data_IF_779792360059
#
_entry.id   IF_779792360059
#
_cell.length_a   1.000
_cell.length_b   1.000
_cell.length_c   1.000
_cell.angle_alpha   90.00
_cell.angle_beta   90.00
_cell.angle_gamma   90.00
#
_symmetry.space_group_name_H-M   'P 1'
#
loop_
_entity.id
_entity.type
_entity.pdbx_description
1 polymer ?
#
# COMPACT_ATOMS: atom_id res chain seq x y z
N UNK A 1 -13.78 -59.87 -30.04
CA UNK A 1 -12.90 -59.93 -30.69
C UNK A 1 -12.68 -58.14 -29.82
N UNK A 2 -11.59 -58.45 -28.79
CA UNK A 2 -12.03 -56.90 -27.57
C UNK A 2 -11.50 -55.84 -28.18
N UNK A 3 -12.52 -54.80 -27.44
CA UNK A 3 -12.17 -53.54 -26.89
C UNK A 3 -11.59 -53.26 -25.76
N UNK A 4 -10.75 -52.75 -25.83
CA UNK A 4 -9.92 -52.64 -24.57
C UNK A 4 -10.52 -51.12 -24.04
N UNK A 5 -11.12 -51.38 -22.83
CA UNK A 5 -11.49 -49.92 -21.79
C UNK A 5 -10.40 -49.52 -20.77
N UNK A 6 -9.64 -48.35 -20.99
CA UNK A 6 -9.02 -48.21 -20.13
C UNK A 6 -9.96 -47.31 -18.99
N UNK A 7 -9.67 -47.98 -17.56
CA UNK A 7 -10.25 -46.97 -16.11
C UNK A 7 -9.21 -46.29 -15.99
N UNK A 8 -9.25 -44.52 -15.94
CA UNK A 8 -8.75 -43.80 -15.54
C UNK A 8 -8.78 -43.75 -14.01
N UNK A 9 -8.28 -44.28 -12.62
CA UNK A 9 -8.50 -43.63 -11.85
C UNK A 9 -7.78 -42.54 -11.24
N UNK A 10 -9.30 -41.34 -11.35
CA UNK A 10 -9.04 -40.36 -10.45
C UNK A 10 -9.11 -40.24 -8.66
N UNK A 11 -8.24 -40.62 -8.33
CA UNK A 11 -7.59 -40.58 -6.60
C UNK A 11 -8.78 -39.07 -6.27
N UNK A 12 -9.13 -39.11 -5.44
CA UNK A 12 -9.62 -38.10 -5.06
C UNK A 12 -9.42 -38.08 -3.55
N UNK A 13 -8.35 -37.29 -3.44
CA UNK A 13 -7.57 -37.46 -2.10
C UNK A 13 -8.37 -36.31 -1.15
N UNK A 14 -9.44 -37.27 -0.88
CA UNK A 14 -10.17 -36.75 0.48
C UNK A 14 -9.37 -36.32 1.82
N UNK A 15 -9.07 -35.06 2.10
CA UNK A 15 -8.18 -35.13 3.19
C UNK A 15 -9.63 -35.15 4.25
N UNK A 16 -9.36 -36.42 5.09
CA UNK A 16 -9.87 -36.34 6.57
C UNK A 16 -10.20 -35.46 7.18
N UNK A 17 -11.29 -35.08 7.65
CA UNK A 17 -11.96 -34.05 8.72
C UNK A 17 -10.71 -33.60 9.60
N UNK A 18 -9.95 -34.75 10.47
CA UNK A 18 -8.89 -34.60 11.31
C UNK A 18 -7.71 -33.90 10.60
N UNK A 19 -7.79 -34.38 9.73
CA UNK A 19 -6.55 -34.11 8.80
C UNK A 19 -6.54 -32.12 8.37
N UNK A 20 -7.75 -31.89 8.19
CA UNK A 20 -7.91 -30.95 7.98
C UNK A 20 -8.16 -29.64 9.58
N UNK A 21 -8.94 -30.57 10.71
CA UNK A 21 -8.97 -29.97 11.83
C UNK A 21 -7.65 -29.49 12.62
N UNK A 22 -6.47 -30.31 12.16
CA UNK A 22 -5.54 -30.77 12.94
C UNK A 22 -4.51 -29.40 12.17
N UNK A 23 -4.99 -29.32 10.90
CA UNK A 23 -4.08 -27.95 10.24
C UNK A 23 -4.75 -26.71 10.08
N UNK A 24 -5.98 -26.72 10.54
CA UNK A 24 -6.34 -25.57 11.12
C UNK A 24 -6.03 -25.26 12.26
N UNK A 25 -6.24 -26.04 13.54
CA UNK A 25 -4.99 -25.45 14.69
C UNK A 25 -3.79 -25.13 14.48
N UNK A 26 -2.96 -25.88 13.91
CA UNK A 26 -1.91 -25.45 13.64
C UNK A 26 -1.81 -24.00 13.00
N UNK A 27 -2.46 -23.91 11.90
CA UNK A 27 -2.36 -22.25 11.46
C UNK A 27 -3.00 -21.31 12.21
N UNK A 28 -3.91 -21.78 13.03
CA UNK A 28 -4.19 -20.61 14.42
C UNK A 28 -3.31 -20.48 14.94
N UNK A 29 -2.48 -21.33 15.82
CA UNK A 29 -1.43 -21.45 16.46
C UNK A 29 -0.44 -20.27 15.99
N UNK A 30 0.18 -20.48 14.66
CA UNK A 30 0.94 -19.56 13.76
C UNK A 30 0.78 -18.16 13.77
N UNK A 31 -0.78 -17.98 13.65
CA UNK A 31 -0.91 -16.50 13.16
C UNK A 31 -1.35 -15.68 14.82
N UNK A 32 -1.58 -16.51 15.81
CA UNK A 32 -1.50 -15.81 17.04
C UNK A 32 -0.54 -15.75 17.59
N UNK A 33 1.28 -16.89 16.83
CA UNK A 33 2.31 -16.40 16.93
C UNK A 33 3.15 -15.34 16.00
N UNK A 34 2.57 -14.58 15.29
CA UNK A 34 2.83 -13.80 14.28
C UNK A 34 2.14 -12.30 15.16
N UNK A 35 0.85 -13.00 15.93
CA UNK A 35 0.41 -11.29 16.58
C UNK A 35 1.71 -10.85 17.52
N UNK A 36 1.78 -12.54 18.45
CA UNK A 36 2.28 -12.40 19.80
C UNK A 36 3.99 -12.15 19.13
N UNK A 37 4.73 -12.32 18.20
CA UNK A 37 5.59 -11.94 17.50
C UNK A 37 5.85 -9.80 17.60
N UNK A 38 4.79 -10.04 16.99
CA UNK A 38 4.54 -8.44 16.32
C UNK A 38 3.88 -7.46 17.67
N UNK A 39 3.69 -8.05 18.45
CA UNK A 39 3.14 -7.69 19.48
C UNK A 39 3.72 -7.34 20.96
N UNK A 40 4.78 -8.46 20.78
CA UNK A 40 5.91 -8.52 21.34
C UNK A 40 7.13 -7.77 21.33
N UNK A 41 7.07 -7.67 19.81
CA UNK A 41 8.27 -6.29 18.76
C UNK A 41 7.90 -4.99 19.48
N UNK A 42 6.86 -4.66 19.23
CA UNK A 42 6.13 -3.12 19.76
C UNK A 42 6.28 -3.01 21.22
N UNK A 43 5.73 -4.33 22.07
CA UNK A 43 6.28 -3.92 23.41
C UNK A 43 7.62 -3.62 24.05
N UNK A 44 8.57 -4.45 23.59
CA UNK A 44 10.07 -4.00 22.86
C UNK A 44 10.49 -2.65 22.82
N UNK A 45 9.97 -2.34 21.79
CA UNK A 45 10.31 -0.82 21.58
C UNK A 45 10.15 0.05 21.87
N UNK A 46 8.73 0.05 22.33
CA UNK A 46 8.13 1.08 23.40
C UNK A 46 8.80 0.99 24.67
N UNK A 47 9.52 0.15 25.13
CA UNK A 47 10.46 -0.49 26.30
C UNK A 47 11.35 0.78 26.09
N UNK A 48 12.49 0.10 24.90
CA UNK A 48 13.65 0.52 24.60
C UNK A 48 13.78 2.11 24.55
N UNK A 49 12.57 2.57 23.89
CA UNK A 49 12.32 3.72 23.51
C UNK A 49 12.20 4.59 25.05
N UNK A 50 10.93 4.16 25.90
CA UNK A 50 11.11 4.52 27.22
C UNK A 50 12.36 4.94 28.25
N UNK A 51 13.72 4.02 27.98
CA UNK A 51 14.32 3.67 29.05
C UNK A 51 15.69 4.77 28.01
N UNK A 52 15.17 4.84 26.57
CA UNK A 52 16.57 5.88 25.93
C UNK A 52 16.15 7.56 26.21
N UNK A 53 14.70 7.62 26.31
CA UNK A 53 14.20 8.61 26.97
C UNK A 53 14.50 8.86 28.26
N UNK A 54 14.81 8.19 29.33
CA UNK A 54 15.08 8.24 30.72
C UNK A 54 16.58 8.63 30.85
N UNK A 55 17.64 7.84 29.53
CA UNK A 55 19.36 7.95 29.36
C UNK A 55 19.35 9.54 29.36
N UNK A 56 18.47 10.41 28.69
CA UNK A 56 18.83 11.73 27.94
C UNK A 56 19.17 11.81 26.15
N UNK A 57 19.49 10.21 26.20
CA UNK A 57 19.67 9.59 24.55
C UNK A 57 18.87 9.45 23.85
N UNK A 58 18.45 10.79 23.04
CA UNK A 58 17.65 11.30 22.12
C UNK A 58 18.08 10.38 20.86
N UNK A 59 18.78 9.34 20.39
CA UNK A 59 19.24 8.75 19.77
C UNK A 59 18.53 8.43 18.65
N UNK A 60 17.40 8.69 17.89
CA UNK A 60 16.74 8.30 16.96
C UNK A 60 17.46 7.33 16.36
N UNK A 61 16.71 5.64 16.52
CA UNK A 61 17.02 4.89 15.65
C UNK A 61 17.44 5.07 14.63
N UNK A 62 17.40 6.08 13.85
CA UNK A 62 17.72 6.00 12.17
C UNK A 62 18.57 5.13 11.89
N UNK A 63 18.45 4.55 10.69
CA UNK A 63 19.07 3.56 9.53
C UNK A 63 20.62 4.46 9.43
N UNK A 64 21.92 4.20 9.94
CA UNK A 64 23.13 5.29 9.73
C UNK A 64 23.22 4.99 8.43
N UNK A 65 22.74 4.37 7.10
CA UNK A 65 22.95 4.85 5.58
C UNK A 65 22.09 5.78 5.74
N UNK A 66 20.95 5.74 6.18
CA UNK A 66 19.55 6.85 5.75
C UNK A 66 20.24 8.45 6.69
N UNK A 67 21.06 8.31 8.23
CA UNK A 67 21.58 9.49 8.70
C UNK A 67 22.37 9.52 7.72
N UNK A 68 23.66 9.29 6.64
CA UNK A 68 24.48 9.92 6.29
C UNK A 68 23.96 10.51 5.21
N UNK A 69 22.86 10.01 4.01
CA UNK A 69 22.47 10.80 3.56
C UNK A 69 21.54 11.99 3.44
N UNK A 70 21.15 11.89 4.68
CA UNK A 70 20.65 13.55 5.13
C UNK A 70 21.51 14.96 5.37
N UNK A 71 22.96 13.77 5.79
CA UNK A 71 23.87 14.82 6.37
C UNK A 71 24.14 16.33 5.07
N UNK A 72 24.41 15.54 3.99
CA UNK A 72 24.49 16.20 2.65
C UNK A 72 23.25 16.67 1.49
N UNK A 73 22.57 17.00 2.34
CA UNK A 73 21.22 16.97 1.10
C UNK A 73 21.65 18.32 -0.33
N UNK A 74 21.38 17.48 -1.13
CA UNK A 74 20.82 17.80 -2.79
C UNK A 74 19.87 18.78 -2.84
N UNK A 75 19.85 19.83 -3.50
CA UNK A 75 18.62 20.48 -4.21
C UNK A 75 18.48 20.63 -5.09
N UNK A 76 17.54 20.38 -6.20
CA UNK A 76 17.62 20.88 -7.56
C UNK A 76 16.39 21.18 -7.89
N UNK A 77 15.70 22.20 -9.39
CA UNK A 77 14.27 22.58 -9.16
C UNK A 77 14.32 22.43 -10.54
N UNK A 78 13.11 22.06 -10.74
CA UNK A 78 12.08 21.80 -11.88
C UNK A 78 11.13 22.95 -12.22
N UNK A 79 11.57 23.79 -13.38
CA UNK A 79 10.41 24.40 -14.04
C UNK A 79 9.90 24.38 -15.10
N UNK A 80 8.86 24.22 -15.92
CA UNK A 80 8.37 24.47 -17.08
C UNK A 80 8.34 25.58 -17.45
N UNK A 81 8.90 26.73 -17.14
CA UNK A 81 9.36 28.09 -17.82
C UNK A 81 10.90 28.53 -17.76
N UNK A 82 11.82 27.41 -17.47
CA UNK A 82 12.94 27.57 -17.16
C UNK A 82 13.88 27.78 -16.42
N UNK A 83 12.93 28.70 -15.39
CA UNK A 83 13.31 29.16 -13.95
C UNK A 83 14.29 27.90 -12.99
N UNK A 84 14.07 26.87 -13.56
CA UNK A 84 14.85 25.82 -12.25
C UNK A 84 15.55 25.40 -13.07
N UNK A 85 16.44 24.30 -12.44
CA UNK A 85 17.35 23.82 -13.19
C UNK A 85 17.21 22.50 -14.38
N UNK A 86 16.21 21.84 -14.19
CA UNK A 86 15.50 21.46 -15.05
C UNK A 86 14.41 21.66 -15.84
N UNK A 87 13.78 21.47 -17.19
CA UNK A 87 12.85 21.81 -17.56
C UNK A 87 11.40 20.70 -17.40
N UNK A 88 12.25 19.24 -17.19
CA UNK A 88 11.02 18.12 -17.11
C UNK A 88 11.99 17.64 -15.40
N UNK A 89 10.97 16.71 -15.07
CA UNK A 89 11.32 16.30 -13.69
C UNK A 89 11.94 14.49 -14.25
N UNK A 90 11.84 13.78 -15.37
CA UNK A 90 12.98 13.12 -15.44
C UNK A 90 14.57 13.55 -16.06
N UNK A 91 14.56 14.22 -16.90
CA UNK A 91 15.91 15.19 -16.69
C UNK A 91 16.56 15.00 -15.29
N UNK A 92 16.01 15.66 -14.38
CA UNK A 92 16.29 15.90 -13.20
C UNK A 92 16.86 14.75 -12.09
N UNK A 93 15.64 13.37 -12.47
CA UNK A 93 16.13 12.17 -12.20
C UNK A 93 17.56 11.66 -12.62
N UNK A 94 17.61 12.07 -14.29
CA UNK A 94 18.51 11.79 -15.07
C UNK A 94 19.71 11.80 -14.58
N UNK A 95 20.04 13.34 -14.08
CA UNK A 95 21.19 13.76 -13.32
C UNK A 95 21.81 13.49 -12.05
N UNK A 96 20.84 12.65 -11.08
CA UNK A 96 20.92 11.82 -10.28
C UNK A 96 22.10 10.73 -10.66
N UNK A 97 23.20 10.13 -10.03
CA UNK A 97 24.36 9.42 -10.33
C UNK A 97 23.82 8.01 -9.74
N UNK A 98 24.09 7.02 -10.38
CA UNK A 98 23.43 5.33 -9.85
C UNK A 98 24.83 5.40 -8.78
N UNK A 99 23.90 4.59 -7.68
CA UNK A 99 24.28 4.40 -6.36
C UNK A 99 24.58 5.80 -6.02
N UNK A 100 23.70 6.45 -5.97
CA UNK A 100 23.39 7.73 -5.04
C UNK A 100 22.93 7.64 -3.31
N UNK A 101 24.31 8.02 -3.02
CA UNK A 101 24.48 7.96 -1.41
C UNK A 101 23.79 8.99 -0.73
N UNK A 102 23.28 10.41 -1.06
CA UNK A 102 22.99 12.03 -0.88
C UNK A 102 21.46 12.01 -0.98
N UNK A 103 21.03 12.40 0.25
CA UNK A 103 19.45 12.93 0.00
C UNK A 103 19.46 14.21 -1.48
N UNK A 104 18.57 13.77 -2.36
CA UNK A 104 18.60 14.39 -3.46
C UNK A 104 17.08 15.53 -3.30
N UNK A 105 16.71 16.39 -3.24
CA UNK A 105 15.30 16.69 -3.03
C UNK A 105 15.20 17.60 -4.53
N UNK A 106 14.15 16.82 -4.70
CA UNK A 106 14.09 17.77 -6.40
C UNK A 106 12.52 18.62 -6.09
N UNK A 107 12.37 19.98 -6.09
CA UNK A 107 11.45 20.86 -6.20
C UNK A 107 10.94 20.91 -7.31
N UNK A 108 9.69 20.45 -7.24
CA UNK A 108 8.79 20.32 -8.60
C UNK A 108 7.93 21.73 -8.75
N UNK A 109 8.20 22.62 -9.44
CA UNK A 109 6.93 24.05 -9.35
C UNK A 109 5.94 23.54 -10.20
N UNK A 110 5.25 24.46 -9.59
CA UNK A 110 2.80 24.25 -9.73
C UNK A 110 2.92 24.08 -11.45
N UNK A 111 2.61 23.23 -12.36
CA UNK A 111 2.20 22.81 -13.67
C UNK A 111 1.90 21.32 -13.88
N UNK A 112 1.93 21.14 -15.35
CA UNK A 112 1.13 19.79 -15.58
C UNK A 112 2.36 19.17 -16.51
N UNK A 113 2.90 18.08 -15.65
CA UNK A 113 4.03 17.29 -16.53
C UNK A 113 3.57 16.04 -16.82
N UNK A 114 3.09 15.82 -18.70
CA UNK A 114 2.78 15.05 -18.93
C UNK A 114 4.17 14.03 -19.34
N UNK A 115 4.46 13.09 -18.27
CA UNK A 115 6.20 12.28 -18.06
C UNK A 115 5.20 10.92 -17.67
N UNK A 116 6.10 9.89 -18.21
CA UNK A 116 5.91 8.27 -17.72
C UNK A 116 7.53 8.32 -16.95
N UNK A 117 7.25 7.81 -15.72
CA UNK A 117 8.91 8.38 -15.01
C UNK A 117 9.16 6.69 -14.28
N UNK A 118 10.35 6.74 -14.62
CA UNK A 118 10.60 5.37 -13.70
C UNK A 118 11.65 5.30 -12.90
N UNK A 119 12.05 5.31 -11.78
CA UNK A 119 12.84 5.99 -10.49
C UNK A 119 14.13 3.94 -10.58
N UNK A 120 14.77 4.03 -10.95
CA UNK A 120 15.46 2.71 -10.92
C UNK A 120 16.02 2.39 -9.62
N UNK A 121 16.60 1.48 -9.19
CA UNK A 121 16.84 0.65 -7.95
C UNK A 121 18.05 1.38 -7.68
N UNK A 122 18.58 2.00 -8.26
CA UNK A 122 19.86 2.63 -8.29
C UNK A 122 20.22 3.87 -7.56
N UNK A 123 18.89 4.42 -7.46
CA UNK A 123 18.87 5.94 -7.12
C UNK A 123 17.92 6.33 -5.78
N UNK A 124 18.41 5.57 -4.97
CA UNK A 124 18.16 6.10 -3.63
C UNK A 124 18.12 7.62 -3.09
N UNK A 125 17.36 7.58 -2.22
CA UNK A 125 16.99 9.36 -0.98
C UNK A 125 16.51 10.08 -2.33
N UNK A 126 15.65 10.15 -3.40
CA UNK A 126 15.32 11.23 -3.41
C UNK A 126 13.98 11.35 -2.99
N UNK A 127 14.07 12.36 -2.84
CA UNK A 127 12.71 13.41 -2.09
C UNK A 127 11.97 14.21 -3.23
N UNK A 128 10.44 14.34 -4.17
CA UNK A 128 10.02 15.22 -4.32
C UNK A 128 9.08 15.87 -3.49
N UNK A 129 9.44 17.05 -3.93
CA UNK A 129 8.41 18.60 -3.53
C UNK A 129 7.79 18.93 -4.10
N UNK A 130 6.75 19.24 -3.75
CA UNK A 130 5.63 20.00 -4.65
C UNK A 130 5.28 21.96 -4.35
N UNK A 131 4.53 22.65 -4.18
CA UNK A 131 3.85 23.53 -3.69
C UNK A 131 2.57 22.82 -3.25
N UNK A 132 2.51 23.01 -1.47
CA UNK A 132 1.48 23.09 -0.83
C UNK A 132 0.10 23.42 -1.20
N UNK A 133 -0.17 24.41 -1.86
CA UNK A 133 -1.34 25.22 -2.09
C UNK A 133 -1.83 25.61 -3.48
N UNK A 134 -0.53 25.08 -4.29
CA UNK A 134 -0.64 24.83 -5.63
C UNK A 134 0.35 23.49 -6.18
N UNK A 135 0.12 21.91 -5.81
CA UNK A 135 0.82 20.58 -6.27
C UNK A 135 0.84 20.78 -7.72
N UNK A 136 2.10 20.26 -8.41
CA UNK A 136 2.21 19.91 -9.54
C UNK A 136 1.78 18.62 -9.81
N UNK A 137 1.02 18.05 -10.96
CA UNK A 137 0.54 17.10 -11.28
C UNK A 137 1.24 16.48 -12.38
N UNK A 138 1.97 14.92 -11.81
CA UNK A 138 2.42 14.50 -13.22
C UNK A 138 1.44 12.92 -13.64
N UNK A 139 0.90 13.07 -14.76
CA UNK A 139 -0.22 12.80 -15.50
C UNK A 139 0.66 11.48 -16.66
N UNK A 140 -0.57 10.60 -16.84
CA UNK A 140 -0.22 9.48 -17.69
C UNK A 140 -1.42 8.84 -18.21
N UNK A 141 -1.67 7.89 -18.89
CA UNK A 141 -3.18 7.59 -19.84
C UNK A 141 -2.51 5.87 -20.36
N UNK A 142 -1.22 5.43 -19.72
CA UNK A 142 -1.23 3.66 -20.08
C UNK A 142 -2.07 3.14 -19.37
N UNK A 143 -2.41 1.66 -19.96
CA UNK A 143 -2.84 0.67 -19.92
C UNK A 143 -2.45 -0.36 -20.09
N UNK A 144 -3.06 -1.56 -19.35
CA UNK A 144 -2.17 -3.10 -20.06
C UNK A 144 -2.84 -3.08 -21.71
N UNK A 145 -2.28 -3.92 -22.24
CA UNK A 145 -1.88 -4.43 -23.74
C UNK A 145 -1.85 -5.73 -23.69
N UNK A 146 -1.49 -6.47 -25.06
CA UNK A 146 -1.46 -7.88 -24.89
C UNK A 146 0.25 -8.03 -24.31
N UNK A 147 0.94 -6.74 -24.53
CA UNK A 147 2.25 -6.50 -24.21
C UNK A 147 2.67 -5.65 -23.01
N UNK A 148 1.77 -5.08 -22.51
CA UNK A 148 2.41 -4.37 -21.60
C UNK A 148 1.39 -5.11 -20.24
N UNK A 149 1.68 -5.40 -19.03
CA UNK A 149 0.93 -5.95 -17.89
C UNK A 149 1.02 -4.67 -17.08
N UNK A 150 0.01 -4.58 -16.16
CA UNK A 150 -0.85 -3.49 -15.04
C UNK A 150 0.76 -2.81 -14.46
N UNK A 151 1.81 -3.65 -13.80
CA UNK A 151 3.24 -3.50 -13.92
C UNK A 151 3.56 -2.16 -14.26
N UNK A 152 3.81 -2.39 -15.46
CA UNK A 152 3.84 -1.23 -16.84
C UNK A 152 3.38 -0.03 -16.99
N UNK A 153 2.20 -0.30 -16.68
CA UNK A 153 1.23 0.99 -16.81
C UNK A 153 1.43 2.28 -16.02
N UNK A 154 1.98 2.25 -14.83
CA UNK A 154 1.74 3.37 -14.02
C UNK A 154 2.54 4.10 -14.64
N UNK A 155 2.31 5.84 -14.62
CA UNK A 155 2.74 7.06 -14.61
C UNK A 155 3.52 7.53 -13.86
N UNK A 156 3.95 6.89 -12.71
CA UNK A 156 5.21 7.28 -11.94
C UNK A 156 5.61 6.00 -10.81
N UNK A 157 6.74 5.44 -11.53
CA UNK A 157 7.12 4.10 -10.84
C UNK A 157 8.70 4.27 -10.13
N UNK A 158 8.32 4.13 -8.69
CA UNK A 158 9.47 3.64 -7.64
C UNK A 158 10.08 2.56 -7.39
N UNK A 159 11.06 1.99 -7.62
CA UNK A 159 12.12 0.82 -7.03
C UNK A 159 13.35 1.07 -6.47
N UNK A 160 13.84 2.73 -6.14
CA UNK A 160 14.53 2.79 -5.43
C UNK A 160 14.08 3.02 -4.22
N UNK A 161 15.04 2.81 -3.57
CA UNK A 161 14.91 2.59 -1.58
C UNK A 161 14.72 4.55 -1.06
N UNK A 162 14.11 4.50 -0.01
CA UNK A 162 14.26 5.67 0.63
C UNK A 162 13.31 7.17 0.06
N UNK A 163 12.64 6.82 -0.66
CA UNK A 163 11.89 7.52 -1.62
C UNK A 163 10.90 7.99 -0.77
N UNK A 164 10.97 9.87 -1.36
CA UNK A 164 10.11 10.24 -0.13
C UNK A 164 9.10 11.41 -1.32
N UNK A 165 7.73 11.79 -1.44
CA UNK A 165 6.69 12.77 -2.11
C UNK A 165 6.28 13.64 -0.98
N UNK A 166 6.55 14.85 -1.04
CA UNK A 166 5.70 15.73 -0.45
C UNK A 166 4.26 16.76 -1.45
N UNK A 167 3.35 17.01 -1.21
CA UNK A 167 2.29 17.69 -1.89
C UNK A 167 2.63 17.60 -3.14
N UNK A 168 2.50 16.38 -4.09
CA UNK A 168 2.13 15.93 -5.38
C UNK A 168 1.52 14.96 -5.88
N UNK A 169 0.51 15.79 -6.68
CA UNK A 169 -0.41 14.74 -7.86
C UNK A 169 0.11 14.39 -8.94
N UNK A 170 0.16 12.81 -8.72
CA UNK A 170 -0.36 11.60 -9.59
C UNK A 170 -1.30 10.97 -10.15
N UNK A 171 -1.29 11.03 -11.27
CA UNK A 171 -2.65 10.62 -12.07
C UNK A 171 -2.24 9.97 -13.10
N UNK A 172 -3.64 8.79 -13.25
CA UNK A 172 -3.63 8.32 -15.07
C UNK A 172 -4.95 8.53 -15.33
N UNK A 173 -5.30 9.03 -16.10
CA UNK A 173 -6.56 9.70 -16.74
C UNK A 173 -7.41 8.88 -17.32
N UNK A 174 -6.62 7.20 -17.67
CA UNK A 174 -7.46 6.35 -18.65
C UNK A 174 -8.92 5.99 -17.35
N UNK A 175 -9.39 6.37 -18.16
CA UNK A 175 -10.80 5.50 -17.51
C UNK A 175 -11.25 4.17 -17.43
N UNK A 176 -11.92 3.72 -16.42
CA UNK A 176 -12.14 2.32 -16.42
C UNK A 176 -13.76 2.23 -17.43
N UNK A 177 -13.48 1.28 -18.50
CA UNK A 177 -14.74 0.85 -19.47
C UNK A 177 -15.03 -1.00 -18.81
N UNK A 178 -16.13 -0.87 -18.18
CA UNK A 178 -17.01 -1.54 -17.69
C UNK A 178 -16.91 -3.40 -18.56
N UNK A 179 -16.12 -4.34 -17.81
CA UNK A 179 -16.22 -5.74 -18.60
C UNK A 179 -15.10 -5.93 -19.75
N UNK A 180 -13.79 -4.51 -19.87
CA UNK A 180 -12.45 -4.42 -20.43
C UNK A 180 -11.50 -4.26 -19.23
N UNK A 181 -10.38 -5.19 -19.43
CA UNK A 181 -9.44 -5.07 -19.01
C UNK A 181 -8.36 -3.39 -18.99
N UNK A 182 -8.54 -3.05 -18.18
CA UNK A 182 -8.41 -1.31 -17.61
C UNK A 182 -7.83 -0.97 -16.70
N UNK A 183 -6.73 -2.13 -16.26
CA UNK A 183 -5.88 -1.58 -15.33
C UNK A 183 -4.89 -0.64 -15.57
N UNK A 184 -4.79 0.83 -14.75
CA UNK A 184 -4.23 1.79 -15.37
C UNK A 184 -3.77 2.22 -14.07
N UNK A 185 -2.40 2.35 -13.63
CA UNK A 185 -2.04 2.75 -12.87
C UNK A 185 -1.12 4.32 -12.75
N UNK A 186 -1.61 4.96 -11.18
CA UNK A 186 -0.87 6.23 -11.27
C UNK A 186 -0.08 6.29 -10.94
N UNK A 187 0.42 5.10 -9.63
CA UNK A 187 1.73 5.57 -8.98
C UNK A 187 2.07 3.92 -8.55
N UNK A 188 3.21 3.55 -9.00
CA UNK A 188 3.76 1.96 -8.31
C UNK A 188 5.04 2.25 -7.10
N UNK A 189 4.87 1.69 -6.02
CA UNK A 189 5.80 1.81 -4.96
C UNK A 189 6.12 0.35 -4.94
N UNK A 190 7.58 0.06 -5.42
CA UNK A 190 8.31 -1.22 -5.54
C UNK A 190 10.21 -0.87 -4.35
N UNK A 191 9.59 -0.01 -4.19
CA UNK A 191 11.32 0.59 -3.54
C UNK A 191 10.99 0.37 -1.91
N UNK A 192 11.56 0.39 -1.49
CA UNK A 192 11.52 0.02 0.16
C UNK A 192 11.70 1.10 1.20
N UNK A 193 10.93 1.34 2.29
CA UNK A 193 10.95 2.51 2.68
C UNK A 193 10.88 4.12 2.22
N UNK A 194 9.58 3.64 1.51
CA UNK A 194 8.94 4.96 0.72
C UNK A 194 8.15 5.90 1.46
N UNK A 195 8.00 6.96 1.38
CA UNK A 195 7.13 7.98 2.11
C UNK A 195 6.47 8.74 1.32
N UNK A 196 5.00 9.21 1.90
CA UNK A 196 4.07 10.41 1.12
C UNK A 196 3.21 10.81 1.78
N UNK A 197 3.34 12.44 2.00
CA UNK A 197 3.09 13.12 2.99
C UNK A 197 2.14 14.15 2.06
N UNK A 198 1.05 14.54 2.07
CA UNK A 198 -0.13 15.32 1.14
C UNK A 198 0.17 15.11 -0.40
N UNK A 199 0.34 13.93 -0.58
CA UNK A 199 0.10 13.74 -1.79
C UNK A 199 -0.95 13.50 -2.33
N UNK A 200 -1.69 13.06 -3.57
CA UNK A 200 -2.97 12.42 -4.22
C UNK A 200 -3.07 12.05 -5.49
N UNK A 201 -3.40 10.67 -5.61
CA UNK A 201 -3.66 9.71 -6.38
C UNK A 201 -4.47 9.56 -7.12
N UNK A 202 -5.22 9.95 -8.30
CA UNK A 202 -5.99 9.83 -9.31
C UNK A 202 -6.13 8.82 -10.54
N UNK A 203 -7.29 7.92 -10.00
CA UNK A 203 -7.56 6.94 -11.36
C UNK A 203 -8.43 6.19 -11.39
N UNK A 204 -8.55 4.95 -12.05
CA UNK A 204 -9.78 4.15 -11.98
C UNK A 204 -9.27 2.96 -11.53
N UNK A 205 -8.83 1.92 -11.94
CA UNK A 205 -8.87 0.75 -11.77
C UNK A 205 -7.26 0.41 -11.65
N UNK A 206 -7.12 -0.39 -10.23
CA UNK A 206 -5.51 -0.18 -9.94
C UNK A 206 -4.66 0.93 -9.88
N UNK A 207 -5.78 1.99 -9.16
CA UNK A 207 -4.89 3.42 -9.11
C UNK A 207 -3.35 3.27 -8.38
N UNK A 208 -3.27 3.02 -7.33
CA UNK A 208 -2.16 3.04 -6.61
C UNK A 208 -1.37 1.51 -6.62
N UNK A 209 -0.47 1.42 -7.12
CA UNK A 209 -0.10 0.06 -7.17
C UNK A 209 1.11 -0.46 -6.11
N UNK A 210 0.91 -0.40 -5.10
CA UNK A 210 1.31 -0.24 -3.70
C UNK A 210 2.35 -1.69 -3.66
N UNK A 211 2.78 -1.97 -4.38
CA UNK A 211 3.44 -3.20 -5.05
C UNK A 211 4.43 -3.79 -4.22
N UNK A 212 5.59 -3.30 -3.29
CA UNK A 212 6.22 -4.69 -2.05
C UNK A 212 7.23 -3.19 -1.49
N UNK A 213 7.57 -3.61 -0.19
CA UNK A 213 8.48 -2.80 0.70
C UNK A 213 7.99 -2.12 1.90
N UNK A 214 8.51 -1.26 2.64
CA UNK A 214 7.83 -0.70 3.95
C UNK A 214 7.12 0.99 3.35
N UNK A 215 6.07 0.89 3.42
CA UNK A 215 5.61 2.41 2.62
C UNK A 215 4.58 3.10 3.76
N UNK A 216 4.62 4.09 4.19
CA UNK A 216 4.07 5.16 4.81
C UNK A 216 3.38 6.14 4.01
N UNK A 217 2.24 6.50 4.10
CA UNK A 217 0.70 7.31 3.60
C UNK A 217 0.60 8.38 4.68
N UNK A 218 0.89 9.67 4.86
CA UNK A 218 0.43 10.12 5.81
C UNK A 218 -0.65 11.84 4.88
N UNK A 219 -1.59 12.00 5.53
CA UNK A 219 -2.78 12.80 4.94
C UNK A 219 -2.92 12.86 3.26
N UNK A 220 -2.67 11.62 2.64
CA UNK A 220 -3.34 11.25 1.56
C UNK A 220 -4.57 11.07 0.91
N UNK A 221 -5.21 11.56 -0.53
CA UNK A 221 -5.73 11.77 -0.88
C UNK A 221 -5.68 10.37 -1.96
N UNK A 222 -6.33 9.33 -1.92
CA UNK A 222 -6.68 8.23 -2.58
C UNK A 222 -7.84 8.06 -3.55
N UNK A 223 -7.70 8.15 -4.95
CA UNK A 223 -9.26 7.85 -5.51
C UNK A 223 -9.15 6.83 -6.64
N UNK A 224 -10.34 6.06 -6.65
CA UNK A 224 -10.38 4.97 -7.37
C UNK A 224 -11.77 4.16 -7.68
N UNK A 225 -11.20 3.06 -8.91
CA UNK A 225 -12.17 2.14 -9.18
C UNK A 225 -12.13 1.19 -8.38
N UNK A 226 -11.79 -0.06 -9.31
CA UNK A 226 -11.77 -1.53 -8.83
C UNK A 226 -10.59 -1.39 -8.26
N UNK A 227 -9.99 -2.26 -6.80
CA UNK A 227 -8.54 -3.14 -6.46
C UNK A 227 -7.96 -1.25 -6.54
N UNK A 228 -8.36 -0.27 -6.65
CA UNK A 228 -7.63 1.19 -6.75
C UNK A 228 -6.37 1.16 -5.44
N UNK A 229 -6.02 0.46 -4.77
CA UNK A 229 -5.08 0.08 -4.26
C UNK A 229 -4.69 -1.40 -3.60
N UNK A 230 -3.45 -1.65 -4.73
CA UNK A 230 -3.40 -3.02 -4.63
C UNK A 230 -2.25 -3.57 -4.40
N UNK A 231 -1.58 -4.70 -4.19
CA UNK A 231 -0.36 -4.76 -4.22
C UNK A 231 0.32 -6.29 -2.84
N UNK A 232 1.38 -6.14 -2.83
CA UNK A 232 1.68 -6.81 -1.64
C UNK A 232 3.21 -6.09 -0.43
N UNK A 233 3.03 -4.80 -0.30
CA UNK A 233 3.79 -3.96 0.39
C UNK A 233 3.27 -3.86 2.03
N UNK A 234 3.67 -3.92 3.00
CA UNK A 234 3.97 -3.70 4.24
C UNK A 234 3.37 -2.10 4.48
N UNK A 235 2.49 -1.83 4.91
CA UNK A 235 2.18 -0.22 4.37
C UNK A 235 0.95 0.15 5.58
N UNK A 236 1.32 1.37 5.97
CA UNK A 236 0.40 2.18 7.14
C UNK A 236 0.08 3.34 6.32
N UNK A 237 -1.00 3.40 6.01
CA UNK A 237 -1.94 4.62 5.60
C UNK A 237 -2.53 5.24 6.73
N UNK A 238 -2.32 6.21 7.13
CA UNK A 238 -2.44 7.21 7.99
C UNK A 238 -3.05 8.29 7.92
N UNK A 239 -4.41 9.05 9.02
CA UNK A 239 -5.11 10.40 7.96
C UNK A 239 -5.40 10.30 6.53
N UNK A 240 -5.41 9.27 6.15
CA UNK A 240 -5.38 9.29 4.44
C UNK A 240 -6.88 9.56 4.22
N UNK A 241 -7.65 10.12 2.87
CA UNK A 241 -9.52 9.95 2.56
C UNK A 241 -8.75 9.13 1.21
N UNK A 242 -9.75 7.93 1.21
CA UNK A 242 -9.98 6.90 0.42
C UNK A 242 -11.32 7.24 -0.01
N UNK A 243 -11.28 8.09 -1.63
CA UNK A 243 -12.27 8.21 -2.35
C UNK A 243 -12.75 7.12 -3.29
N UNK A 244 -13.67 6.56 -3.47
CA UNK A 244 -14.16 5.54 -4.36
C UNK A 244 -15.24 6.22 -5.50
N UNK A 245 -14.67 6.16 -6.82
CA UNK A 245 -15.68 6.52 -7.70
C UNK A 245 -15.97 5.08 -8.35
N UNK A 246 -16.43 4.43 -7.92
CA UNK A 246 -17.07 3.18 -8.85
C UNK A 246 -18.61 3.48 -8.96
N UNK A 247 -19.04 2.97 -10.09
CA UNK A 247 -20.15 3.10 -10.53
C UNK A 247 -20.66 1.77 -10.40
N UNK A 248 -20.16 0.71 -10.24
CA UNK A 248 -21.45 -0.49 -9.96
C UNK A 248 -20.47 -1.54 -8.15
N UNK A 249 -20.58 -2.55 -8.35
CA UNK A 249 -19.67 -3.24 -7.69
C UNK A 249 -18.20 -3.30 -7.39
N UNK A 250 -17.31 -3.38 -6.42
CA UNK A 250 -16.42 -2.92 -6.18
C UNK A 250 -15.78 -3.23 -5.50
N UNK A 251 -13.89 -3.15 -5.35
CA UNK A 251 -13.24 -3.12 -4.44
C UNK A 251 -12.56 -2.23 -3.72
N UNK A 252 -12.48 -1.47 -2.42
CA UNK A 252 -11.39 -0.29 -2.37
C UNK A 252 -9.83 -1.27 -2.63
N UNK A 253 -8.99 -2.14 -1.76
CA UNK A 253 -8.22 -2.94 -1.35
C UNK A 253 -7.92 -4.32 -2.16
N UNK A 254 -6.82 -4.29 -3.23
CA UNK A 254 -6.76 -5.84 -3.14
C UNK A 254 -5.54 -6.39 -3.23
N UNK A 255 -5.35 -6.72 -1.52
CA UNK A 255 -3.92 -7.03 -1.45
C UNK A 255 -3.37 -8.87 -0.94
N UNK A 256 -2.44 -8.88 -2.02
CA UNK A 256 -1.75 -9.52 -2.52
C UNK A 256 -0.34 -10.59 -1.39
N UNK A 257 -0.94 -10.97 -0.13
CA UNK A 257 0.45 -11.21 0.26
C UNK A 257 0.12 -13.23 0.10
N UNK A 258 0.85 -13.91 -0.16
CA UNK A 258 0.58 -15.29 -0.71
C UNK A 258 1.38 -15.93 0.28
N UNK A 259 2.01 -15.83 1.44
CA UNK A 259 3.10 -16.71 1.76
C UNK A 259 2.80 -15.99 3.09
N UNK A 260 2.47 -17.00 4.14
CA UNK A 260 2.52 -16.49 5.69
C UNK A 260 3.56 -15.94 6.14
N UNK A 261 4.72 -16.39 5.73
CA UNK A 261 6.07 -15.95 6.63
C UNK A 261 6.14 -14.24 6.09
N UNK A 262 5.24 -13.87 5.21
CA UNK A 262 5.64 -12.44 4.54
C UNK A 262 4.80 -11.61 5.64
N UNK A 263 5.67 -10.73 6.21
CA UNK A 263 5.17 -9.97 7.22
C UNK A 263 4.25 -8.90 6.15
N UNK A 264 4.21 -8.62 5.07
CA UNK A 264 3.05 -7.70 4.36
C UNK A 264 1.83 -7.79 4.85
N UNK A 265 0.97 -6.46 4.61
CA UNK A 265 -0.27 -6.47 5.08
C UNK A 265 -0.47 -4.48 4.72
N UNK A 266 -2.26 -4.52 4.83
CA UNK A 266 -2.07 -2.92 4.63
C UNK A 266 -2.83 -2.56 6.07
N UNK A 267 -2.42 -1.08 6.53
CA UNK A 267 -2.80 -0.73 7.78
C UNK A 267 -3.73 0.16 7.68
N UNK A 268 -4.94 0.59 7.41
CA UNK A 268 -5.44 1.79 7.45
C UNK A 268 -6.20 2.88 8.99
N UNK A 269 -5.52 3.86 9.28
CA UNK A 269 -5.16 4.57 10.19
C UNK A 269 -5.92 5.81 10.56
N UNK A 270 -6.86 6.00 11.04
CA UNK A 270 -7.74 7.16 11.28
C UNK A 270 -7.71 7.87 10.02
N UNK A 271 -8.38 7.12 8.99
CA UNK A 271 -8.77 7.41 7.72
C UNK A 271 -10.06 7.50 7.39
N UNK A 272 -10.57 8.19 6.07
CA UNK A 272 -12.00 8.37 5.99
C UNK A 272 -12.05 7.79 4.66
N UNK A 273 -13.32 6.89 4.70
CA UNK A 273 -13.91 6.22 3.07
C UNK A 273 -15.36 7.01 2.45
N UNK A 274 -15.16 7.48 1.15
CA UNK A 274 -16.17 8.23 0.81
C UNK A 274 -16.48 7.87 -0.84
N UNK A 275 -17.63 8.17 -1.09
CA UNK A 275 -17.47 8.56 -2.79
C UNK A 275 -19.00 7.88 -3.18
N UNK A 276 -18.59 7.39 -4.36
CA UNK A 276 -19.82 6.48 -4.87
C UNK A 276 -19.70 5.10 -5.28
N UNK A 277 -20.76 3.98 -5.56
CA UNK A 277 -21.05 2.88 -5.88
C UNK A 277 -21.06 1.79 -4.89
N UNK A 278 -20.77 1.02 -4.73
CA UNK A 278 -21.39 -0.29 -3.63
C UNK A 278 -20.08 -1.17 -3.36
N UNK A 279 -19.01 -0.81 -2.38
CA UNK A 279 -17.77 -1.04 -2.35
C UNK A 279 -17.39 -2.09 -1.41
N UNK A 280 -16.64 -3.23 -1.42
CA UNK A 280 -15.91 -3.95 0.00
C UNK A 280 -14.91 -2.82 -0.14
N UNK A 281 -14.50 -3.49 1.59
CA UNK A 281 -13.33 -2.70 1.88
C UNK A 281 -12.35 -3.33 1.17
N UNK A 282 -12.48 -4.81 0.64
CA UNK A 282 -11.21 -5.46 -0.05
C UNK A 282 -11.73 -6.94 -0.18
N UNK A 283 -10.79 -7.10 -1.45
CA UNK A 283 -10.78 -8.68 -1.57
C UNK A 283 -9.45 -8.91 -2.01
N UNK A 284 -9.21 -10.47 -1.34
CA UNK A 284 -8.16 -11.14 -1.29
C UNK A 284 -7.32 -11.58 -2.67
N UNK A 285 -6.70 -10.60 -3.49
CA UNK A 285 -6.06 -11.29 -4.51
C UNK A 285 -4.55 -12.43 -3.92
N UNK A 286 -4.32 -12.68 -2.92
CA UNK A 286 -3.60 -13.19 -2.02
C UNK A 286 -4.34 -14.15 -1.36
N UNK A 287 -3.97 -15.45 -0.89
CA UNK A 287 -4.63 -16.27 -0.20
C UNK A 287 -4.14 -15.89 0.88
N UNK A 288 -3.24 -15.43 1.32
CA UNK A 288 -2.89 -15.06 2.56
C UNK A 288 -2.85 -13.18 2.83
N UNK A 289 -4.00 -12.81 2.19
CA UNK A 289 -4.39 -11.85 1.95
C UNK A 289 -4.91 -10.83 3.28
N UNK A 290 -3.96 -9.87 3.41
CA UNK A 290 -4.23 -8.92 4.75
C UNK A 290 -4.38 -7.27 4.93
N UNK A 291 -5.43 -6.69 5.70
CA UNK A 291 -6.03 -5.61 5.33
C UNK A 291 -6.48 -5.47 6.76
N UNK A 292 -5.96 -4.30 7.86
CA UNK A 292 -6.77 -3.83 8.61
C UNK A 292 -7.41 -2.33 8.51
N UNK A 293 -8.13 -1.86 9.27
CA UNK A 293 -9.00 -0.70 9.23
C UNK A 293 -9.47 -0.81 10.71
N UNK A 294 -8.28 0.78 10.89
CA UNK A 294 -8.58 1.51 12.69
C UNK A 294 -8.77 2.96 12.80
N UNK A 295 -10.04 3.32 13.07
CA UNK A 295 -10.30 4.19 13.38
C UNK A 295 -10.96 5.13 12.11
N UNK A 296 -11.37 4.44 11.34
CA UNK A 296 -11.82 4.83 10.14
C UNK A 296 -13.22 4.93 10.29
N UNK A 297 -13.50 6.06 9.69
CA UNK A 297 -14.61 6.70 8.64
C UNK A 297 -14.90 6.07 8.04
N UNK A 298 -16.40 5.44 7.54
CA UNK A 298 -16.65 4.91 6.61
C UNK A 298 -18.40 4.89 6.09
N UNK A 299 -18.50 5.73 4.85
CA UNK A 299 -20.04 6.26 4.15
C UNK A 299 -20.39 5.47 3.92
N UNK A 300 -21.96 5.20 3.33
CA UNK A 300 -22.85 3.98 3.08
C UNK A 300 -22.59 3.59 1.95
N UNK A 301 -21.72 3.68 1.28
CA UNK A 301 -20.92 3.14 0.03
C UNK A 301 -20.33 1.38 0.65
N UNK A 302 -20.10 1.39 1.67
CA UNK A 302 -19.57 0.03 1.77
C UNK A 302 -20.50 -0.86 1.81
N UNK A 303 -20.57 -2.07 1.39
CA UNK A 303 -21.27 -2.94 1.08
C UNK A 303 -21.56 -3.76 2.66
N UNK A 304 -22.81 -4.63 3.27
CA UNK A 304 -22.65 -4.84 4.49
C UNK A 304 -21.62 -5.81 4.78
N UNK A 305 -21.87 -6.90 3.67
CA UNK A 305 -20.71 -7.99 3.92
C UNK A 305 -19.47 -7.37 3.40
N UNK A 306 -18.94 -6.34 3.61
CA UNK A 306 -17.75 -5.33 3.88
C UNK A 306 -16.43 -6.02 2.98
N UNK A 307 -16.79 -7.37 2.75
CA UNK A 307 -15.30 -8.05 2.49
C UNK A 307 -15.46 -9.33 1.53
N UNK A 308 -14.46 -9.35 0.75
CA UNK A 308 -14.80 -10.78 -0.28
C UNK A 308 -13.46 -11.64 -0.29
N UNK A 309 -13.57 -12.87 -0.34
CA UNK A 309 -12.38 -13.66 -0.47
C UNK A 309 -11.95 -13.65 -1.80
N UNK A 310 -12.65 -13.29 -2.64
CA UNK A 310 -12.23 -13.68 -4.45
C UNK A 310 -12.79 -15.60 -4.31
N UNK A 311 -11.75 -15.61 -4.62
CA UNK A 311 -12.01 -17.50 -4.90
C UNK A 311 -11.09 -18.10 -4.08
N UNK A 312 -10.36 -17.60 -3.05
CA UNK A 312 -10.24 -18.09 -1.75
C UNK A 312 -10.72 -18.80 -0.52
N UNK A 313 -9.89 -19.95 0.18
CA UNK A 313 -10.66 -20.71 1.30
C UNK A 313 -10.21 -19.13 2.30
N UNK A 314 -10.99 -18.89 3.26
CA UNK A 314 -11.39 -17.68 4.12
C UNK A 314 -10.31 -18.06 5.66
N UNK A 315 -9.57 -19.19 5.65
CA UNK A 315 -9.19 -19.78 6.91
C UNK A 315 -8.05 -18.60 6.79
N UNK A 316 -7.30 -18.47 5.82
CA UNK A 316 -5.68 -17.66 5.32
C UNK A 316 -5.56 -16.31 5.51
N UNK A 317 -7.17 -15.30 5.40
CA UNK A 317 -7.47 -14.05 5.18
C UNK A 317 -7.00 -13.56 6.30
N UNK A 318 -6.98 -12.47 6.48
CA UNK A 318 -6.41 -11.61 8.35
C UNK A 318 -7.66 -9.87 7.66
N UNK A 319 -8.64 -10.24 7.64
CA UNK A 319 -9.59 -8.73 7.29
C UNK A 319 -9.97 -8.12 8.42
N UNK A 320 -8.98 -6.96 9.15
CA UNK A 320 -10.43 -6.56 10.62
C UNK A 320 -10.29 -5.48 10.63
N UNK A 321 -11.50 -5.22 11.55
CA UNK A 321 -11.98 -3.53 11.88
C UNK A 321 -11.64 -3.30 13.42
N UNK A 322 -11.00 -2.12 13.57
CA UNK A 322 -11.28 -1.77 14.96
C UNK A 322 -11.91 -0.19 15.13
N UNK A 323 -12.76 -0.11 15.68
CA UNK A 323 -13.40 1.12 16.19
C UNK A 323 -13.75 2.13 15.19
N UNK A 324 -14.10 1.50 13.99
CA UNK A 324 -14.72 2.18 12.68
C UNK A 324 -16.35 3.00 12.93
N UNK A 325 -15.91 3.78 12.33
CA UNK A 325 -17.64 4.43 12.60
C UNK A 325 -18.16 5.05 10.85
N UNK A 326 -19.14 5.80 11.16
CA UNK A 326 -20.24 5.85 10.37
C UNK A 326 -21.12 4.53 9.97
N UNK A 327 -21.85 5.07 8.49
CA UNK A 327 -23.18 4.35 8.16
C UNK A 327 -22.38 3.26 7.53
N UNK A 328 -21.04 2.87 6.68
CA UNK A 328 -20.68 1.97 6.18
C UNK A 328 -19.78 0.94 7.34
N UNK A 329 -19.57 1.28 8.64
CA UNK A 329 -19.22 0.33 9.81
C UNK A 329 -20.07 -0.16 10.21
N UNK A 330 -21.06 0.00 9.93
CA UNK A 330 -22.42 -1.65 10.25
C UNK A 330 -21.79 -2.75 10.65
N UNK A 331 -21.86 -3.39 11.00
CA UNK A 331 -20.73 -4.64 11.22
C UNK A 331 -22.07 -6.13 11.23
N UNK A 332 -23.44 -6.04 11.07
CA UNK A 332 -24.46 -6.53 11.38
C UNK A 332 -24.65 -7.56 10.30
N UNK A 333 -24.11 -7.07 9.28
CA UNK A 333 -24.10 -7.97 7.90
C UNK A 333 -22.64 -8.73 6.89
N UNK A 334 -21.96 -8.50 8.13
CA UNK A 334 -20.29 -8.52 7.84
C UNK A 334 -20.12 -10.27 7.76
N UNK A 335 -19.30 -10.15 6.65
CA UNK A 335 -19.32 -12.07 6.42
C UNK A 335 -18.42 -12.82 7.72
N UNK A 336 -18.85 -13.91 7.64
CA UNK A 336 -18.73 -14.48 9.64
C UNK A 336 -17.13 -14.60 9.65
N UNK A 337 -16.07 -14.50 9.06
CA UNK A 337 -14.57 -14.50 8.65
C UNK A 337 -14.16 -13.13 8.94
N UNK A 338 -14.85 -12.17 9.14
CA UNK A 338 -13.81 -10.81 9.12
C UNK A 338 -14.20 -10.79 10.41
N UNK A 339 -12.85 -10.34 11.21
CA UNK A 339 -12.36 -9.91 12.41
C UNK A 339 -12.71 -8.61 12.90
N UNK A 340 -13.50 -9.14 14.10
CA UNK A 340 -13.50 -7.84 15.21
C UNK A 340 -12.53 -7.76 16.18
N UNK A 341 -11.49 -6.84 15.75
CA UNK A 341 -10.03 -6.82 16.90
C UNK A 341 -10.80 -6.23 18.01
N UNK A 342 -9.85 -6.91 19.49
CA UNK A 342 -9.74 -5.84 20.25
C UNK A 342 -8.58 -4.92 20.39
N UNK A 343 -8.56 -4.17 21.21
CA UNK A 343 -7.11 -3.25 21.47
C UNK A 343 -6.06 -3.69 21.14
N UNK A 344 -5.81 -5.46 21.86
CA UNK A 344 -4.63 -5.63 22.22
C UNK A 344 -4.18 -6.46 20.26
N UNK A 345 -5.47 -6.90 20.07
CA UNK A 345 -5.02 -7.13 18.29
C UNK A 345 -5.00 -6.32 17.15
N UNK A 346 -5.50 -5.01 17.97
CA UNK A 346 -5.41 -3.78 16.59
C UNK A 346 -3.71 -2.99 16.86
N UNK A 347 -3.21 -3.15 18.09
CA UNK A 347 -2.62 -2.19 18.54
C UNK A 347 -0.83 -2.20 17.75
N UNK A 348 -0.67 -3.79 16.83
CA UNK A 348 0.55 -4.19 16.42
C UNK A 348 0.15 -3.48 14.60
N UNK A 349 -0.98 -2.85 14.06
CA UNK A 349 -1.43 -2.63 13.14
C UNK A 349 -1.73 -0.96 12.76
N UNK A 350 -1.57 -0.09 13.80
CA UNK A 350 -2.12 1.08 14.36
C UNK A 350 -1.67 2.38 14.50
N UNK A 351 0.37 1.69 14.18
CA UNK A 351 1.34 2.57 14.69
C UNK A 351 2.44 2.91 13.25
N UNK A 352 3.37 3.84 13.59
CA UNK A 352 4.33 3.66 12.34
C UNK A 352 5.33 2.82 12.64
N UNK A 353 5.28 2.20 13.57
CA UNK A 353 6.09 0.54 14.04
C UNK A 353 5.53 0.05 13.09
N UNK A 354 4.33 -0.49 12.84
CA UNK A 354 3.69 -1.50 11.56
C UNK A 354 4.71 -1.47 10.88
N UNK A 355 5.48 -0.25 10.15
CA UNK A 355 6.48 -0.63 8.70
C UNK A 355 7.50 -0.50 9.51
N UNK A 356 8.28 -0.18 10.73
CA UNK A 356 9.44 -0.34 11.28
C UNK A 356 9.82 1.61 11.29
N UNK A 357 8.88 2.27 10.84
CA UNK A 357 8.79 3.22 11.01
C UNK A 357 9.87 4.17 11.62
N UNK A 358 9.89 4.17 12.66
CA UNK A 358 11.11 4.85 13.82
C UNK A 358 12.52 4.65 13.45
N UNK A 359 12.88 3.49 12.43
CA UNK A 359 14.21 3.23 11.76
C UNK A 359 14.18 3.83 10.60
N UNK A 360 13.24 4.57 9.79
CA UNK A 360 13.19 5.49 8.37
C UNK A 360 13.00 6.20 8.18
N UNK A 361 11.68 6.55 9.29
CA UNK A 361 10.63 7.99 9.03
C UNK A 361 11.50 9.42 9.40
N UNK A 362 11.94 10.19 8.62
CA UNK A 362 12.44 11.41 9.27
C UNK A 362 11.45 12.32 8.88
N UNK A 363 11.49 13.41 10.18
CA UNK A 363 10.90 14.56 10.48
C UNK A 363 10.38 15.31 9.23
N UNK A 364 8.97 15.39 8.86
CA UNK A 364 8.80 16.16 7.80
C UNK A 364 7.44 16.71 7.69
#
# INVERSE_FOLDING_TARGET
MDFQLTIILLSLLSLSPVALSARVQEREVDFERWLSWNAHHYNMKRTTESLMAKSGNNGSSLDMILRNAEMEKERIVVSQDGSGNFTTISEAIASIPKHNKRRVEIEIKPGLYREKIVINKTRDFITLVGDPLNPPTITGNDSITREKKTYDTATFAVNADYFIAINIKFENTLPHFPGKDTQAVAFRASGNKTAFYNCSFYGWQDTLYDHKGFHYFNNCFIQGSVDFICGYGRTLYENCHVNSIAENVSSITAQKRNLKSLSSGFSFKNCKITGTGKVYLGRAWGNYSRVVFSYTYMDNLILPEGWSPWNWPTINIYYGEYKCSGPGANRSGRVPWARMLTAEEATPFAGTYFVDGDTWLTNH
#
